data_IF_289965994411
#
_entry.id   IF_289965994411
#
_cell.length_a   1.000
_cell.length_b   1.000
_cell.length_c   1.000
_cell.angle_alpha   90.00
_cell.angle_beta   90.00
_cell.angle_gamma   90.00
#
_symmetry.space_group_name_H-M   'P 1'
#
loop_
_entity.id
_entity.type
_entity.pdbx_description
1 polymer ?
#
# COMPACT_ATOMS: atom_id res chain seq x y z
N UNK A 1 35.72 -48.43 52.11
CA UNK A 1 34.07 -48.96 51.18
C UNK A 1 33.38 -47.63 51.35
N UNK A 2 34.18 -46.62 49.80
CA UNK A 2 33.85 -45.43 49.77
C UNK A 2 32.74 -45.87 48.39
N UNK A 3 31.40 -44.99 48.67
CA UNK A 3 30.43 -45.35 47.39
C UNK A 3 30.59 -43.86 46.66
N UNK A 4 30.87 -44.17 45.44
CA UNK A 4 30.71 -42.59 44.81
C UNK A 4 29.26 -42.45 43.91
N UNK A 5 29.30 -41.20 44.46
CA UNK A 5 28.03 -40.65 44.07
C UNK A 5 28.37 -39.73 42.45
N UNK A 6 27.66 -40.30 41.63
CA UNK A 6 27.88 -40.02 40.32
C UNK A 6 26.63 -38.78 39.83
N UNK A 7 26.88 -37.62 39.92
CA UNK A 7 26.12 -36.38 39.64
C UNK A 7 26.01 -36.56 38.59
N UNK A 8 24.93 -36.61 37.96
CA UNK A 8 24.28 -36.87 36.51
C UNK A 8 23.59 -35.06 36.09
N UNK A 9 24.47 -34.06 35.62
CA UNK A 9 23.85 -32.94 34.93
C UNK A 9 22.55 -33.22 34.32
N UNK A 10 21.50 -32.38 34.20
CA UNK A 10 20.81 -32.45 33.18
C UNK A 10 20.60 -31.13 32.18
N UNK A 11 21.55 -31.78 31.01
CA UNK A 11 21.57 -30.86 29.98
C UNK A 11 20.47 -30.48 29.43
N UNK A 12 20.39 -29.43 29.59
CA UNK A 12 19.43 -28.15 29.40
C UNK A 12 19.40 -27.91 27.56
N UNK A 13 18.85 -28.77 26.93
CA UNK A 13 18.40 -28.23 25.48
C UNK A 13 17.88 -27.07 25.16
N UNK A 14 18.28 -25.76 25.17
CA UNK A 14 17.72 -24.42 24.86
C UNK A 14 17.08 -24.80 23.30
N UNK A 15 16.16 -25.07 22.72
CA UNK A 15 15.87 -24.67 21.23
C UNK A 15 15.76 -23.08 21.07
N UNK A 16 16.59 -22.89 20.67
CA UNK A 16 16.49 -21.72 19.64
C UNK A 16 15.07 -21.69 18.14
N UNK A 17 14.57 -21.31 19.01
CA UNK A 17 13.07 -20.66 17.90
C UNK A 17 13.77 -19.47 16.76
N UNK A 18 14.48 -19.37 16.24
CA UNK A 18 14.93 -19.10 14.74
C UNK A 18 13.15 -19.00 14.23
N UNK A 19 12.73 -17.22 14.61
CA UNK A 19 11.65 -16.93 14.34
C UNK A 19 11.71 -16.34 12.47
N UNK A 20 11.35 -17.20 11.65
CA UNK A 20 11.91 -16.68 10.32
C UNK A 20 10.73 -15.51 10.32
N UNK A 21 11.31 -14.32 10.61
CA UNK A 21 10.30 -13.01 10.51
C UNK A 21 10.24 -13.23 8.99
N UNK A 22 8.85 -13.18 8.50
CA UNK A 22 8.88 -13.28 6.93
C UNK A 22 8.36 -11.77 6.65
N UNK A 23 9.42 -11.32 5.88
CA UNK A 23 9.71 -9.80 5.84
C UNK A 23 8.54 -9.71 4.26
N UNK A 24 7.18 -8.85 4.55
CA UNK A 24 6.51 -8.57 4.00
C UNK A 24 7.24 -7.75 2.87
N UNK A 25 7.15 -8.51 1.61
CA UNK A 25 7.60 -7.49 0.30
C UNK A 25 6.96 -6.41 0.24
N UNK A 26 8.16 -5.07 0.56
CA UNK A 26 7.71 -3.83 0.71
C UNK A 26 6.73 -3.28 -0.39
N UNK A 27 6.09 -3.90 -1.53
CA UNK A 27 6.23 -3.18 -2.53
C UNK A 27 7.36 -3.13 -3.57
N UNK A 28 6.75 -2.57 -5.02
CA UNK A 28 7.95 -1.98 -5.69
C UNK A 28 7.11 -1.18 -6.63
N UNK A 29 8.19 -0.69 -7.40
CA UNK A 29 8.07 0.62 -8.74
C UNK A 29 8.70 0.40 -9.83
N UNK A 30 8.49 0.64 -11.00
CA UNK A 30 9.13 0.84 -11.53
C UNK A 30 8.98 1.85 -12.79
N UNK A 31 9.49 3.10 -13.11
CA UNK A 31 8.96 3.78 -14.41
C UNK A 31 9.74 3.87 -15.80
N UNK A 32 8.99 4.06 -16.40
CA UNK A 32 9.56 4.26 -18.17
C UNK A 32 8.58 5.21 -18.77
N UNK A 33 9.43 5.16 -19.91
CA UNK A 33 9.02 6.50 -20.95
C UNK A 33 8.06 6.07 -21.86
N UNK A 34 7.30 6.64 -22.53
CA UNK A 34 6.05 6.15 -23.44
C UNK A 34 5.85 7.79 -24.23
N UNK A 35 6.62 7.63 -25.31
CA UNK A 35 5.67 9.24 -25.51
C UNK A 35 5.80 10.45 -25.58
N UNK A 36 7.27 10.69 -24.78
CA UNK A 36 7.41 11.46 -23.93
C UNK A 36 6.81 12.03 -22.73
N UNK A 37 6.43 10.52 -21.92
CA UNK A 37 5.61 11.19 -20.68
C UNK A 37 6.06 9.92 -20.12
N UNK A 38 6.92 10.44 -19.21
CA UNK A 38 7.09 8.47 -17.79
C UNK A 38 6.27 8.31 -16.89
N UNK A 39 5.86 7.46 -17.03
CA UNK A 39 4.77 6.16 -16.69
C UNK A 39 5.72 5.21 -15.57
N UNK A 40 4.70 4.96 -14.49
CA UNK A 40 4.80 4.01 -13.31
C UNK A 40 3.94 2.50 -13.65
N UNK A 41 4.72 1.46 -13.32
CA UNK A 41 3.97 0.51 -12.95
C UNK A 41 3.77 0.19 -11.34
N UNK A 42 3.33 0.06 -10.29
CA UNK A 42 3.30 -0.24 -8.83
C UNK A 42 3.25 -1.38 -8.97
N UNK A 43 3.68 -2.20 -7.91
CA UNK A 43 3.12 -3.41 -7.22
C UNK A 43 3.49 -3.30 -5.38
N UNK A 44 1.94 -3.84 -5.19
CA UNK A 44 1.58 -3.31 -3.81
C UNK A 44 1.29 -4.37 -3.16
N UNK A 45 1.77 -4.68 -1.95
CA UNK A 45 0.73 -5.67 -0.83
C UNK A 45 -0.24 -5.60 -0.47
N UNK A 46 -1.11 -5.12 -1.57
CA UNK A 46 -2.94 -4.54 -0.99
C UNK A 46 -3.66 -6.12 -0.45
N UNK A 47 -4.23 -6.00 0.88
CA UNK A 47 -4.75 -6.71 1.22
C UNK A 47 -5.78 -5.90 2.27
N UNK A 48 -7.43 -5.71 2.54
CA UNK A 48 -7.84 -5.50 3.02
C UNK A 48 -7.93 -6.47 4.18
N UNK A 49 -8.29 -5.64 5.52
CA UNK A 49 -8.53 -6.10 7.15
C UNK A 49 -9.64 -6.65 7.16
N UNK A 50 -9.86 -7.24 8.03
CA UNK A 50 -11.04 -7.75 8.85
C UNK A 50 -12.49 -6.49 8.69
N UNK A 51 -11.79 -6.28 9.60
CA UNK A 51 -12.77 -4.58 10.29
C UNK A 51 -13.65 -4.40 8.50
N UNK A 52 -12.24 -3.63 7.36
CA UNK A 52 -12.75 -3.16 6.19
C UNK A 52 -13.78 -3.89 5.36
N UNK A 53 -13.62 -5.34 5.34
CA UNK A 53 -14.83 -6.41 4.59
C UNK A 53 -16.08 -5.93 5.35
N UNK A 54 -15.92 -5.96 6.80
CA UNK A 54 -17.28 -5.83 7.42
C UNK A 54 -17.73 -4.26 7.35
N UNK A 55 -17.10 -3.48 7.28
CA UNK A 55 -17.29 -2.44 6.82
C UNK A 55 -17.83 -2.21 5.31
N UNK A 56 -17.44 -2.94 4.29
CA UNK A 56 -17.98 -2.72 2.74
C UNK A 56 -19.23 -3.40 3.02
N UNK A 57 -19.09 -4.70 3.71
CA UNK A 57 -20.61 -5.78 4.64
C UNK A 57 -21.58 -4.96 4.93
N UNK A 58 -21.02 -3.87 5.75
CA UNK A 58 -22.28 -3.21 6.42
C UNK A 58 -22.85 -1.80 5.50
N UNK A 59 -22.46 -1.73 3.80
CA UNK A 59 -22.53 -0.85 3.13
C UNK A 59 -21.60 0.36 3.59
N UNK A 60 -20.55 0.78 3.88
CA UNK A 60 -19.55 1.43 4.11
C UNK A 60 -18.85 1.82 2.63
N UNK A 61 -18.09 2.92 2.32
CA UNK A 61 -17.97 2.71 1.16
C UNK A 61 -15.83 3.36 1.85
N UNK A 62 -15.35 2.02 1.12
CA UNK A 62 -13.78 2.38 1.61
C UNK A 62 -13.00 3.38 0.62
N UNK A 63 -12.39 4.55 0.62
CA UNK A 63 -11.48 5.35 -0.12
C UNK A 63 -10.31 4.36 -0.01
N UNK A 64 -9.10 4.32 -1.52
CA UNK A 64 -8.16 3.88 -1.38
C UNK A 64 -7.34 5.04 -2.24
N UNK A 65 -6.36 5.21 -1.49
CA UNK A 65 -5.69 6.99 -2.24
C UNK A 65 -4.32 6.61 -2.56
N UNK A 66 -3.67 6.90 -3.34
CA UNK A 66 -2.21 6.41 -4.10
C UNK A 66 -1.93 8.32 -3.87
N UNK A 67 -0.39 8.64 -3.36
CA UNK A 67 0.31 9.93 -3.48
C UNK A 67 1.11 9.62 -4.39
N UNK A 68 1.48 10.01 -5.34
CA UNK A 68 2.92 10.04 -6.03
C UNK A 68 3.37 11.37 -6.01
N UNK A 69 5.18 11.87 -5.35
CA UNK A 69 6.20 12.44 -5.46
C UNK A 69 6.75 12.84 -6.26
N UNK A 70 7.33 13.31 -7.10
CA UNK A 70 8.41 13.56 -7.32
C UNK A 70 9.43 14.25 -7.27
N UNK A 71 11.02 13.29 -6.72
CA UNK A 71 11.55 14.38 -5.68
C UNK A 71 13.36 14.48 -7.03
N UNK A 72 13.72 15.91 -6.94
CA UNK A 72 14.82 15.94 -7.32
C UNK A 72 16.25 15.35 -6.34
N UNK A 73 16.68 14.32 -6.31
CA UNK A 73 17.59 14.04 -5.31
C UNK A 73 19.24 14.82 -5.56
N UNK A 74 19.14 15.61 -3.82
CA UNK A 74 20.67 16.06 -3.97
C UNK A 74 21.46 15.94 -2.84
N UNK A 75 22.66 15.67 -3.41
CA UNK A 75 23.74 14.65 -1.96
C UNK A 75 24.15 15.91 -1.23
N UNK A 76 23.34 17.34 -1.28
CA UNK A 76 23.95 18.23 -0.26
C UNK A 76 22.79 19.46 0.31
N UNK A 77 21.55 19.76 -0.02
CA UNK A 77 20.51 20.10 0.32
C UNK A 77 19.12 19.35 -0.01
N UNK A 78 18.22 20.03 1.02
CA UNK A 78 17.01 19.16 0.64
C UNK A 78 16.30 18.94 -0.75
N UNK A 79 16.36 17.95 -0.56
CA UNK A 79 15.50 17.55 -1.94
C UNK A 79 14.09 18.35 -2.73
N UNK A 80 14.11 18.08 -3.57
CA UNK A 80 13.02 19.38 -4.20
C UNK A 80 11.94 18.19 -5.10
N UNK A 81 10.67 18.91 -4.45
CA UNK A 81 9.31 18.28 -5.26
C UNK A 81 9.38 19.20 -6.32
N UNK A 82 8.76 18.59 -7.05
CA UNK A 82 9.19 18.51 -8.80
C UNK A 82 7.59 18.56 -9.17
N UNK A 83 6.75 17.85 -8.55
CA UNK A 83 5.43 17.73 -9.00
C UNK A 83 4.82 16.46 -8.32
N UNK A 84 3.73 16.38 -7.74
CA UNK A 84 3.17 15.49 -7.32
C UNK A 84 1.51 14.95 -7.94
N UNK A 85 1.04 13.84 -7.98
CA UNK A 85 0.07 12.99 -8.51
C UNK A 85 -0.69 12.29 -7.54
N UNK A 86 -2.01 12.58 -7.71
CA UNK A 86 -2.64 11.73 -6.42
C UNK A 86 -4.04 10.96 -7.23
N UNK A 87 -4.11 9.69 -6.92
CA UNK A 87 -5.30 8.66 -7.32
C UNK A 87 -5.81 8.04 -6.69
N UNK A 88 -7.01 8.26 -6.57
CA UNK A 88 -8.01 7.83 -5.54
C UNK A 88 -9.26 6.93 -6.49
N UNK A 89 -9.69 5.81 -5.13
CA UNK A 89 -10.54 4.76 -5.97
C UNK A 89 -12.03 4.37 -4.68
N UNK A 90 -12.69 4.95 -4.90
CA UNK A 90 -13.84 3.97 -3.88
C UNK A 90 -14.37 2.74 -4.00
N UNK A 91 -14.38 1.81 -3.01
CA UNK A 91 -14.42 0.90 -2.69
C UNK A 91 -16.00 0.34 -2.76
N UNK A 92 -16.53 -0.61 -3.02
CA UNK A 92 -18.15 -0.38 -2.51
C UNK A 92 -18.65 -1.62 -2.69
N UNK A 93 -19.09 -2.28 -1.68
CA UNK A 93 -20.35 -3.89 -1.87
C UNK A 93 -21.53 -3.08 -2.53
N UNK A 94 -22.03 -3.76 -3.37
CA UNK A 94 -23.30 -3.57 -3.81
C UNK A 94 -24.50 -4.94 -3.35
N UNK A 95 -25.20 -4.61 -2.26
CA UNK A 95 -26.06 -5.21 -1.19
C UNK A 95 -27.28 -6.42 -2.58
N UNK A 96 -27.25 -5.52 -3.79
CA UNK A 96 -28.39 -6.07 -4.43
C UNK A 96 -28.11 -7.27 -5.11
N UNK A 97 -26.53 -7.23 -5.54
CA UNK A 97 -26.11 -8.38 -6.71
C UNK A 97 -24.67 -9.05 -5.87
N UNK A 98 -24.53 -8.14 -4.85
CA UNK A 98 -23.02 -8.96 -4.18
C UNK A 98 -22.13 -8.55 -4.70
N UNK A 99 -21.92 -7.44 -5.68
CA UNK A 99 -20.41 -7.66 -6.13
C UNK A 99 -20.02 -6.35 -5.64
N UNK A 100 -18.62 -6.17 -5.66
CA UNK A 100 -17.77 -5.03 -5.23
C UNK A 100 -17.27 -3.89 -6.03
N UNK A 101 -17.79 -3.19 -6.23
CA UNK A 101 -17.64 -1.81 -7.07
C UNK A 101 -17.02 -1.24 -7.33
N UNK A 102 -15.42 -0.75 -7.91
CA UNK A 102 -14.54 0.06 -7.36
C UNK A 102 -15.24 1.17 -8.30
N UNK A 103 -14.89 2.11 -8.32
CA UNK A 103 -14.52 3.76 -8.85
C UNK A 103 -13.34 4.69 -8.72
N UNK A 104 -12.81 4.25 -10.09
CA UNK A 104 -11.54 5.70 -10.19
C UNK A 104 -12.33 7.25 -9.84
N UNK A 105 -11.91 7.61 -8.53
CA UNK A 105 -12.45 8.87 -8.71
C UNK A 105 -11.80 10.53 -9.40
N UNK A 106 -10.66 10.16 -10.25
CA UNK A 106 -9.96 10.99 -11.08
C UNK A 106 -10.87 10.80 -12.05
N UNK A 107 -11.20 9.63 -12.92
CA UNK A 107 -12.00 9.76 -14.27
C UNK A 107 -13.06 9.27 -14.21
N UNK A 108 -13.51 8.68 -13.28
CA UNK A 108 -15.07 8.26 -13.17
C UNK A 108 -15.41 6.89 -13.75
N UNK A 109 -13.98 6.00 -14.13
CA UNK A 109 -14.32 4.64 -14.78
C UNK A 109 -14.63 3.56 -13.45
N UNK A 110 -15.19 2.51 -14.05
CA UNK A 110 -16.10 1.67 -13.11
C UNK A 110 -15.43 0.38 -13.12
N UNK A 111 -15.13 -0.55 -12.30
CA UNK A 111 -15.03 -2.11 -12.43
C UNK A 111 -15.56 -2.93 -11.31
N UNK A 112 -15.88 -3.86 -11.84
CA UNK A 112 -17.18 -5.13 -10.88
C UNK A 112 -16.94 -6.03 -10.23
N UNK A 113 -16.12 -6.85 -9.26
CA UNK A 113 -15.75 -7.88 -8.71
C UNK A 113 -16.70 -8.60 -8.02
N UNK A 114 -16.73 -10.11 -8.26
CA UNK A 114 -17.18 -10.97 -7.67
C UNK A 114 -16.90 -11.35 -5.62
N UNK A 115 -15.52 -11.12 -5.47
CA UNK A 115 -15.05 -11.51 -4.47
C UNK A 115 -14.16 -10.46 -4.19
N UNK A 116 -13.33 -10.91 -2.72
CA UNK A 116 -12.61 -9.50 -2.48
C UNK A 116 -11.09 -9.63 -2.83
N UNK A 117 -10.73 -10.93 -3.19
CA UNK A 117 -9.73 -11.77 -3.73
C UNK A 117 -9.91 -10.93 -5.41
N UNK A 118 -10.62 -10.58 -5.86
CA UNK A 118 -10.22 -10.42 -7.12
C UNK A 118 -9.94 -8.48 -7.13
N UNK A 119 -10.60 -8.13 -5.84
CA UNK A 119 -10.22 -6.75 -5.78
C UNK A 119 -8.81 -6.32 -5.48
N UNK A 120 -8.27 -7.71 -4.30
CA UNK A 120 -7.32 -7.82 -4.01
C UNK A 120 -6.15 -7.59 -5.13
N UNK A 121 -6.27 -8.36 -5.68
CA UNK A 121 -5.64 -8.55 -7.45
C UNK A 121 -5.77 -7.38 -7.79
N UNK A 122 -6.79 -6.70 -7.96
CA UNK A 122 -6.70 -5.43 -8.76
C UNK A 122 -5.77 -4.71 -8.56
N UNK A 123 -5.85 -4.43 -6.89
CA UNK A 123 -4.99 -2.91 -6.31
C UNK A 123 -3.55 -3.29 -6.14
N UNK A 124 -3.13 -5.00 -6.40
CA UNK A 124 -2.01 -5.50 -6.18
C UNK A 124 -1.19 -4.99 -7.39
N UNK A 125 -1.84 -4.44 -8.64
CA UNK A 125 -0.84 -4.58 -9.97
C UNK A 125 -1.48 -2.89 -10.44
N UNK A 126 -0.77 -1.66 -10.15
CA UNK A 126 -1.78 -0.52 -11.29
C UNK A 126 -0.49 -0.42 -11.95
N UNK A 127 -1.23 -0.24 -13.23
CA UNK A 127 -0.07 0.02 -14.29
C UNK A 127 -0.46 1.43 -15.01
N UNK A 128 0.29 1.63 -16.02
CA UNK A 128 0.47 2.86 -16.59
C UNK A 128 -0.21 3.96 -16.25
N UNK A 129 0.37 4.36 -15.01
CA UNK A 129 0.16 5.58 -13.83
C UNK A 129 0.93 6.78 -14.85
N UNK A 130 0.46 7.99 -15.49
CA UNK A 130 1.21 8.80 -16.19
C UNK A 130 1.85 9.97 -14.39
N UNK A 131 2.98 10.34 -15.06
CA UNK A 131 3.88 10.82 -13.71
C UNK A 131 4.03 12.29 -14.03
N UNK A 132 5.16 12.57 -15.31
CA UNK A 132 4.93 13.49 -15.59
C UNK A 132 5.67 13.48 -16.86
N UNK A 133 5.56 14.98 -17.63
CA UNK A 133 6.05 15.16 -18.96
C UNK A 133 7.44 15.02 -18.94
N UNK A 134 8.37 14.60 -19.98
CA UNK A 134 9.96 14.01 -19.91
C UNK A 134 10.66 15.60 -20.27
N UNK A 135 9.97 16.38 -21.33
CA UNK A 135 10.06 17.97 -21.44
C UNK A 135 10.75 18.91 -20.17
N UNK A 136 10.03 18.56 -18.82
CA UNK A 136 9.82 19.32 -17.25
C UNK A 136 11.00 18.33 -16.95
N UNK A 137 11.59 17.67 -17.41
CA UNK A 137 13.15 16.48 -16.27
C UNK A 137 13.95 16.96 -17.21
N UNK A 138 15.33 17.33 -16.30
CA UNK A 138 16.43 17.85 -16.28
C UNK A 138 17.50 16.03 -16.60
N UNK A 139 17.92 15.95 -17.74
CA UNK A 139 18.45 14.95 -17.84
C UNK A 139 19.66 14.37 -17.31
N UNK A 140 20.10 15.98 -16.94
CA UNK A 140 21.77 15.51 -15.69
C UNK A 140 21.25 15.34 -14.25
N UNK A 141 20.16 15.04 -13.66
CA UNK A 141 19.79 15.45 -12.33
C UNK A 141 19.57 13.92 -12.11
N UNK A 142 19.16 13.26 -11.25
CA UNK A 142 18.75 12.35 -10.43
C UNK A 142 16.97 12.13 -9.82
N UNK A 143 16.31 11.33 -9.90
CA UNK A 143 14.83 11.60 -9.55
C UNK A 143 14.67 10.36 -9.14
N UNK A 144 13.91 10.56 -8.23
CA UNK A 144 13.15 9.75 -7.51
C UNK A 144 11.49 9.30 -7.69
N UNK A 145 10.42 8.63 -7.39
CA UNK A 145 9.40 8.76 -7.14
C UNK A 145 9.30 8.04 -5.92
N UNK A 146 8.50 8.51 -4.87
CA UNK A 146 7.76 8.47 -3.73
C UNK A 146 6.42 7.83 -3.84
N UNK A 147 6.00 6.37 -3.37
CA UNK A 147 4.57 6.65 -3.54
C UNK A 147 4.30 6.11 -1.99
N UNK A 148 2.96 6.97 -1.24
CA UNK A 148 2.44 6.80 -0.36
C UNK A 148 0.78 6.09 -0.56
N UNK A 149 0.38 5.03 0.22
CA UNK A 149 -0.60 4.12 -0.43
C UNK A 149 -1.58 4.50 1.27
N UNK A 150 -2.59 4.86 1.22
CA UNK A 150 -3.77 4.40 2.29
C UNK A 150 -5.07 3.95 2.02
N UNK A 151 -5.93 3.44 2.62
CA UNK A 151 -7.25 3.29 2.66
C UNK A 151 -7.79 3.94 3.81
N UNK A 152 -8.81 4.64 4.00
CA UNK A 152 -10.27 5.35 5.04
C UNK A 152 -11.45 4.95 4.67
N UNK A 153 -12.10 5.05 5.20
CA UNK A 153 -13.56 5.31 5.35
C UNK A 153 -14.11 6.01 4.89
N UNK A 154 -15.32 6.21 3.93
CA UNK A 154 -16.02 7.50 3.75
C UNK A 154 -17.14 7.63 4.22
N UNK A 155 -17.39 8.86 4.15
CA UNK A 155 -18.88 8.83 4.60
C UNK A 155 -19.62 8.70 6.25
N UNK A 156 -18.45 8.83 6.99
CA UNK A 156 -18.30 8.43 8.50
C UNK A 156 -18.75 10.08 8.85
N UNK A 157 -19.85 10.93 9.79
CA UNK A 157 -19.93 12.28 10.09
C UNK A 157 -19.44 12.49 11.39
N UNK A 158 -18.48 13.60 11.34
CA UNK A 158 -17.65 13.69 12.60
C UNK A 158 -18.11 13.26 14.00
N UNK A 159 -19.23 13.40 13.86
CA UNK A 159 -19.92 12.75 15.53
C UNK A 159 -19.98 11.42 15.65
N UNK A 160 -20.15 10.42 14.90
CA UNK A 160 -19.53 9.46 14.54
C UNK A 160 -18.64 8.97 15.01
N UNK A 161 -17.43 9.47 14.73
CA UNK A 161 -16.00 9.44 14.41
C UNK A 161 -16.15 9.30 16.14
N UNK A 162 -16.55 10.37 16.85
CA UNK A 162 -16.54 10.18 18.60
C UNK A 162 -16.70 9.44 19.24
N UNK A 163 -17.63 8.32 18.75
CA UNK A 163 -18.54 7.02 19.26
C UNK A 163 -18.06 6.04 18.88
N UNK A 164 -16.98 5.74 17.76
CA UNK A 164 -16.49 4.49 17.35
C UNK A 164 -15.23 4.06 17.82
N UNK A 165 -15.39 2.71 19.13
CA UNK A 165 -14.02 2.34 19.20
C UNK A 165 -13.55 1.40 18.00
N UNK A 166 -14.17 1.76 17.05
CA UNK A 166 -13.79 0.87 15.26
C UNK A 166 -12.85 1.48 14.51
N UNK A 167 -12.80 2.73 14.52
CA UNK A 167 -12.30 3.53 13.52
C UNK A 167 -10.59 3.23 13.35
N UNK A 168 -9.80 3.26 14.57
CA UNK A 168 -8.67 3.01 14.56
C UNK A 168 -8.13 1.94 13.27
N UNK A 169 -9.21 0.81 12.91
CA UNK A 169 -9.04 0.05 12.26
C UNK A 169 -9.27 -0.36 10.97
N UNK A 170 -9.80 0.97 10.54
CA UNK A 170 -10.53 1.47 9.51
C UNK A 170 -9.50 2.07 8.29
N UNK A 171 -8.67 2.71 9.08
CA UNK A 171 -7.62 3.32 8.17
C UNK A 171 -6.27 2.42 8.04
N UNK A 172 -6.03 3.01 7.14
CA UNK A 172 -4.45 1.50 7.01
C UNK A 172 -3.83 2.77 6.17
N UNK A 173 -2.56 2.76 6.56
CA UNK A 173 -1.33 3.56 5.75
C UNK A 173 -0.32 2.17 5.48
N UNK A 174 0.00 2.54 3.90
CA UNK A 174 1.12 1.08 3.51
C UNK A 174 1.92 1.90 3.57
N UNK A 175 3.87 0.92 3.63
CA UNK A 175 4.76 1.67 3.30
C UNK A 175 5.03 2.30 2.53
N UNK A 176 5.89 3.83 2.36
CA UNK A 176 6.15 4.15 1.43
C UNK A 176 6.76 3.35 0.18
N UNK A 177 7.06 3.59 -1.02
CA UNK A 177 7.50 2.97 -1.81
C UNK A 177 8.03 3.87 -2.42
N UNK A 178 9.82 3.89 -2.65
CA UNK A 178 10.25 4.65 -3.49
C UNK A 178 11.29 4.04 -4.29
N UNK A 179 11.43 4.64 -5.74
CA UNK A 179 12.49 3.78 -6.77
C UNK A 179 12.72 5.21 -7.90
N UNK A 180 13.53 4.71 -8.92
CA UNK A 180 14.19 5.79 -9.12
C UNK A 180 13.48 6.05 -10.79
N UNK A 181 13.32 7.13 -11.07
CA UNK A 181 12.43 7.82 -12.33
C UNK A 181 12.87 7.37 -13.43
N UNK A 182 14.22 7.41 -13.40
CA UNK A 182 15.65 7.11 -14.80
C UNK A 182 16.40 6.12 -14.11
N UNK A 183 16.56 5.59 -14.86
CA UNK A 183 17.59 4.26 -14.86
C UNK A 183 18.80 4.36 -15.45
#
# INVERSE_FOLDING_TARGET
>A
MIRRLQNAAPMLFFFLFLGTQAFANPGAGKSYVKDGVYFSDVQLPFRLQQQQIEALASGLTLRFQLNFSIVDIRNWRIDRDIGSLSQAYSIRLNAFTGRYLITNLNIGTKASFSSIQEVEDFFSEIKNIPLVDDSILDIEKNYNVIMEAGISAEGISQWIKTLSFWRENLDTEFETIEWKLLD
#
